data_IF_935502441415
#
_entry.id   IF_935502441415
#
_cell.length_a   1.000
_cell.length_b   1.000
_cell.length_c   1.000
_cell.angle_alpha   90.00
_cell.angle_beta   90.00
_cell.angle_gamma   90.00
#
_symmetry.space_group_name_H-M   'P 1'
#
loop_
_entity.id
_entity.type
_entity.pdbx_description
1 polymer ?
#
# COMPACT_ATOMS: atom_id res chain seq x y z
N UNK A 1 3.71 12.28 14.90
CA UNK A 1 3.30 10.73 15.20
C UNK A 1 2.61 10.88 16.44
N UNK A 2 3.71 11.36 17.49
CA UNK A 2 3.52 11.12 19.15
C UNK A 2 1.51 11.67 19.28
N UNK A 3 1.18 12.74 18.95
CA UNK A 3 0.34 13.07 18.86
C UNK A 3 -0.91 12.17 18.33
N UNK A 4 -0.75 11.47 17.35
CA UNK A 4 -1.67 10.67 16.71
C UNK A 4 -1.83 9.40 17.70
N UNK A 5 -1.51 8.87 18.36
CA UNK A 5 -0.66 7.42 19.33
C UNK A 5 -1.88 7.62 20.95
N UNK A 6 -1.97 9.00 20.87
CA UNK A 6 -2.24 9.16 22.31
C UNK A 6 -3.37 8.89 22.62
N UNK A 7 -3.18 9.07 24.47
CA UNK A 7 -4.30 8.30 25.32
C UNK A 7 -5.92 8.54 24.64
N UNK A 8 -6.69 7.85 24.34
CA UNK A 8 -8.23 8.03 23.73
C UNK A 8 -8.28 8.26 22.35
N UNK A 9 -7.36 8.31 21.94
CA UNK A 9 -7.74 8.22 20.24
C UNK A 9 -6.99 7.28 19.49
N UNK A 10 -6.74 5.49 20.16
CA UNK A 10 -6.91 4.52 19.58
C UNK A 10 -7.43 3.45 20.06
N UNK A 11 -8.60 3.05 19.88
CA UNK A 11 -9.29 1.86 20.30
C UNK A 11 -8.26 1.07 19.82
N UNK A 12 -8.00 0.23 20.74
CA UNK A 12 -6.99 -1.39 20.60
C UNK A 12 -7.28 -2.60 20.26
N UNK A 13 -8.16 -2.55 21.37
CA UNK A 13 -8.39 -4.53 21.82
C UNK A 13 -9.65 -4.22 21.29
N UNK A 14 -10.01 -5.95 20.51
CA UNK A 14 -11.00 -6.52 20.18
C UNK A 14 -12.05 -6.27 20.89
N UNK A 15 -13.56 -6.27 20.70
CA UNK A 15 -15.02 -6.16 21.30
C UNK A 15 -15.66 -6.68 21.01
N UNK A 16 -17.12 -7.42 21.88
CA UNK A 16 -18.52 -7.74 21.55
C UNK A 16 -18.84 -6.44 20.58
N UNK A 17 -19.24 -6.43 18.98
CA UNK A 17 -20.25 -5.22 18.33
C UNK A 17 -19.08 -4.19 18.02
N UNK A 18 -17.63 -4.30 18.01
CA UNK A 18 -16.79 -3.87 17.11
C UNK A 18 -16.62 -4.22 16.26
N UNK A 19 -16.59 -3.40 14.90
CA UNK A 19 -16.36 -3.65 13.39
C UNK A 19 -15.40 -3.81 13.32
N UNK A 20 -14.76 -5.23 12.39
CA UNK A 20 -13.95 -6.12 12.37
C UNK A 20 -13.00 -4.92 11.33
N UNK A 21 -11.57 -5.46 11.11
CA UNK A 21 -10.02 -4.74 10.37
C UNK A 21 -10.16 -3.53 11.01
N UNK A 22 -9.62 -2.70 10.69
CA UNK A 22 -8.49 -1.21 11.02
C UNK A 22 -8.85 -0.11 9.92
N UNK A 23 -9.32 1.18 10.55
CA UNK A 23 -9.45 2.56 10.19
C UNK A 23 -8.86 3.52 10.98
N UNK A 24 -8.57 4.65 9.82
CA UNK A 24 -8.05 5.77 10.99
C UNK A 24 -9.21 6.78 10.34
N UNK A 25 -9.85 7.68 11.18
CA UNK A 25 -10.94 8.47 10.74
C UNK A 25 -10.32 9.75 11.56
N UNK A 26 -11.28 10.70 10.94
CA UNK A 26 -11.10 12.03 11.16
C UNK A 26 -12.37 12.82 10.66
N UNK A 27 -12.47 14.43 11.54
CA UNK A 27 -13.79 14.79 11.55
C UNK A 27 -13.29 16.33 11.95
N UNK A 28 -13.79 16.98 11.12
CA UNK A 28 -13.07 18.44 11.98
C UNK A 28 -13.25 19.29 12.98
N UNK A 29 -13.76 18.36 13.96
CA UNK A 29 -13.74 19.13 15.52
C UNK A 29 -13.27 18.36 16.39
N UNK A 30 -12.82 17.20 15.49
CA UNK A 30 -11.64 16.21 16.61
C UNK A 30 -10.75 15.62 16.05
N UNK A 31 -9.35 15.60 16.52
CA UNK A 31 -8.22 14.72 16.17
C UNK A 31 -8.47 13.19 15.97
N UNK A 32 -7.57 13.14 14.20
CA UNK A 32 -8.01 11.57 13.70
C UNK A 32 -7.97 10.41 15.45
N UNK A 33 -8.63 9.76 14.87
CA UNK A 33 -8.95 8.42 15.92
C UNK A 33 -8.88 7.02 14.67
N UNK A 34 -7.81 6.42 15.60
CA UNK A 34 -7.58 5.09 14.86
C UNK A 34 -8.20 3.63 15.49
N UNK A 35 -8.89 2.71 14.91
CA UNK A 35 -9.60 1.84 15.47
C UNK A 35 -8.61 0.40 14.42
N UNK A 36 -8.34 -0.57 15.59
CA UNK A 36 -7.87 -1.72 15.50
C UNK A 36 -8.12 -2.64 16.32
N UNK A 37 -7.91 -4.14 15.95
CA UNK A 37 -8.18 -5.00 16.47
C UNK A 37 -7.02 -6.01 16.78
N UNK A 38 -6.61 -5.59 17.39
CA UNK A 38 -4.93 -5.99 18.40
C UNK A 38 -5.20 -7.01 18.86
N UNK A 39 -3.74 -7.97 18.47
CA UNK A 39 -4.14 -9.44 18.46
C UNK A 39 -2.85 -9.87 19.25
N UNK A 40 -1.58 -8.78 18.95
CA UNK A 40 -0.14 -9.28 19.35
C UNK A 40 0.32 -9.78 18.58
N UNK A 41 0.30 -9.90 17.50
CA UNK A 41 0.75 -10.25 16.43
C UNK A 41 1.27 -9.34 15.29
N UNK A 42 2.91 -9.51 14.81
CA UNK A 42 3.68 -8.27 13.87
C UNK A 42 2.63 -7.66 12.88
N UNK A 43 1.77 -8.09 12.40
CA UNK A 43 0.63 -7.69 11.15
C UNK A 43 -0.71 -6.35 12.23
N UNK A 44 -0.70 -6.95 13.35
CA UNK A 44 -1.05 -5.79 14.11
C UNK A 44 -0.68 -4.39 14.45
N UNK A 45 0.81 -4.92 14.64
CA UNK A 45 1.71 -3.69 14.50
C UNK A 45 1.99 -2.86 13.22
N UNK A 46 1.58 -3.73 12.37
CA UNK A 46 2.34 -2.54 10.95
C UNK A 46 0.94 -2.26 10.46
N UNK A 47 -0.33 -3.03 10.93
CA UNK A 47 -1.51 -1.94 10.78
C UNK A 47 -2.34 -0.62 11.66
N UNK A 48 -1.03 -0.86 13.10
CA UNK A 48 -1.13 0.44 13.63
C UNK A 48 -0.19 1.63 13.03
N UNK A 49 0.75 0.76 12.49
CA UNK A 49 1.55 2.19 12.30
C UNK A 49 1.21 2.49 10.68
N UNK A 50 0.14 1.88 9.83
CA UNK A 50 -0.60 2.25 8.75
C UNK A 50 -1.72 3.16 9.14
N UNK A 51 -2.47 3.07 10.08
CA UNK A 51 -3.44 3.80 10.32
C UNK A 51 -2.98 5.06 10.89
N UNK A 52 -1.78 4.93 11.84
CA UNK A 52 -1.09 5.83 12.32
C UNK A 52 -0.77 6.86 11.04
N UNK A 53 -0.12 6.38 9.81
CA UNK A 53 0.05 7.44 8.62
C UNK A 53 -1.28 7.84 8.06
N UNK A 54 -2.51 7.38 7.94
CA UNK A 54 -3.09 8.00 7.70
C UNK A 54 -3.85 9.18 8.44
N UNK A 55 -3.57 9.08 10.20
CA UNK A 55 -3.71 9.96 10.97
C UNK A 55 -2.53 11.51 11.02
N UNK A 56 -1.77 10.95 10.79
CA UNK A 56 -0.57 12.55 10.29
C UNK A 56 -0.75 12.87 9.08
N UNK A 57 -1.39 11.93 8.11
CA UNK A 57 -1.66 12.88 6.99
C UNK A 57 -3.01 13.92 7.21
N UNK A 58 -3.75 12.97 7.86
CA UNK A 58 -5.29 13.71 8.22
C UNK A 58 -4.84 15.27 9.62
N UNK A 59 -4.11 15.08 10.18
CA UNK A 59 -3.29 16.14 10.72
C UNK A 59 -2.55 17.36 10.31
N UNK A 60 -1.77 17.12 9.20
CA UNK A 60 -1.27 17.99 8.58
C UNK A 60 -2.48 18.26 7.03
N UNK A 61 -3.43 17.88 6.88
CA UNK A 61 -4.65 18.55 6.16
C UNK A 61 -5.03 19.12 7.05
N UNK A 62 -5.67 19.05 7.86
CA UNK A 62 -6.25 19.85 9.02
C UNK A 62 -5.72 20.98 9.25
N UNK A 63 -4.30 21.22 9.45
CA UNK A 63 -3.69 22.09 10.04
C UNK A 63 -3.25 23.19 8.87
N UNK A 64 -3.15 23.12 7.65
CA UNK A 64 -3.14 23.66 6.56
C UNK A 64 -4.11 24.29 5.28
N UNK A 65 -5.23 23.14 6.24
CA UNK A 65 -6.76 23.91 4.88
C UNK A 65 -7.87 23.74 5.61
N UNK A 66 -8.77 24.61 4.89
CA UNK A 66 -10.39 24.68 5.69
C UNK A 66 -10.75 23.46 5.20
N UNK A 67 -11.73 23.39 6.31
CA UNK A 67 -13.00 22.17 6.49
C UNK A 67 -13.53 21.91 5.32
N UNK A 68 -13.29 22.49 4.01
CA UNK A 68 -13.91 22.06 2.52
C UNK A 68 -12.75 21.72 1.60
N UNK A 69 -11.70 21.26 1.98
CA UNK A 69 -10.65 20.88 1.48
C UNK A 69 -9.27 19.93 2.47
N UNK A 70 -10.33 19.54 3.89
CA UNK A 70 -9.78 18.90 4.25
C UNK A 70 -9.43 17.13 4.45
N UNK A 71 -9.88 17.13 3.62
CA UNK A 71 -10.30 15.37 3.09
C UNK A 71 -9.34 15.54 1.78
N UNK A 72 -7.79 14.48 1.63
CA UNK A 72 -7.79 14.24 0.70
C UNK A 72 -7.91 13.31 -0.56
N UNK A 73 -7.64 12.87 -1.67
CA UNK A 73 -8.32 11.79 -2.60
C UNK A 73 -8.10 10.62 -1.88
N UNK A 74 -8.13 9.65 -2.17
CA UNK A 74 -7.80 8.00 -2.07
C UNK A 74 -6.56 7.64 -2.64
N UNK A 75 -6.28 7.73 -3.98
CA UNK A 75 -5.36 7.62 -4.21
C UNK A 75 -3.79 8.45 -3.38
N UNK A 76 -4.09 9.19 -2.95
CA UNK A 76 -2.61 9.90 -1.77
C UNK A 76 -2.75 9.33 -0.44
N UNK A 77 -3.86 8.77 -0.28
CA UNK A 77 -4.64 8.42 1.38
C UNK A 77 -2.91 7.20 1.97
N UNK A 78 -3.05 6.07 0.76
CA UNK A 78 -1.88 5.13 0.95
C UNK A 78 -0.84 5.57 0.47
N UNK A 79 -0.06 6.64 0.27
CA UNK A 79 1.00 6.94 0.77
C UNK A 79 1.76 7.46 1.85
N UNK A 80 1.01 8.03 2.68
CA UNK A 80 1.18 8.16 3.79
C UNK A 80 1.24 7.36 4.74
N UNK A 81 0.33 5.91 4.92
CA UNK A 81 0.38 5.10 5.20
C UNK A 81 1.42 3.45 5.30
N UNK A 82 1.13 3.80 3.45
CA UNK A 82 2.78 2.75 3.26
C UNK A 82 3.88 3.49 3.74
N UNK A 83 4.07 4.40 3.48
CA UNK A 83 5.51 5.20 3.96
C UNK A 83 6.11 4.73 4.99
N UNK A 84 5.04 4.96 5.98
CA UNK A 84 5.39 4.36 7.97
C UNK A 84 5.75 2.93 7.80
N UNK A 85 4.89 1.88 6.86
CA UNK A 85 4.99 0.87 6.99
C UNK A 85 6.70 0.30 6.87
N UNK A 86 7.10 1.06 5.75
CA UNK A 86 8.59 1.14 4.92
C UNK A 86 9.48 1.82 6.27
N UNK A 87 8.95 2.62 7.14
CA UNK A 87 10.34 3.02 8.27
C UNK A 87 10.11 1.81 8.75
N UNK A 88 9.01 1.23 9.68
CA UNK A 88 8.70 0.30 10.35
C UNK A 88 9.71 -0.70 10.23
N UNK A 89 9.78 -1.52 8.88
CA UNK A 89 10.44 -2.68 8.48
C UNK A 89 12.22 -2.26 8.82
N UNK A 90 12.57 -0.89 8.31
CA UNK A 90 14.20 -0.78 8.72
C UNK A 90 14.14 -0.48 9.82
N UNK A 91 13.34 0.27 10.61
CA UNK A 91 13.42 0.53 12.60
C UNK A 91 13.69 -1.22 12.83
N UNK A 92 13.09 -2.19 12.53
CA UNK A 92 12.73 -3.77 13.13
C UNK A 92 13.76 -4.28 12.78
N UNK A 93 14.28 -4.42 11.59
CA UNK A 93 15.94 -4.77 10.88
C UNK A 93 16.91 -4.48 11.84
N UNK A 94 16.82 -3.36 12.13
CA UNK A 94 17.85 -2.63 13.28
C UNK A 94 17.88 -2.64 14.45
N UNK A 95 16.62 -3.87 14.20
CA UNK A 95 16.79 -4.23 15.94
C UNK A 95 17.40 -5.39 16.71
N UNK A 96 18.50 -5.31 17.43
CA UNK A 96 19.52 -6.82 17.62
C UNK A 96 18.70 -7.49 18.45
N UNK A 97 17.44 -7.37 18.83
CA UNK A 97 16.80 -7.77 20.11
C UNK A 97 16.09 -9.19 18.81
N UNK A 98 16.12 -8.96 18.05
CA UNK A 98 15.21 -10.11 16.96
C UNK A 98 16.09 -11.01 16.73
N UNK A 99 15.69 -11.98 16.83
CA UNK A 99 16.72 -13.18 16.57
C UNK A 99 16.82 -13.80 14.98
N UNK A 100 17.33 -14.15 14.07
CA UNK A 100 18.11 -14.56 12.91
C UNK A 100 16.29 -14.69 12.11
N UNK A 101 15.66 -16.12 12.90
CA UNK A 101 14.52 -15.98 12.45
C UNK A 101 13.52 -15.33 12.08
N UNK A 102 13.14 -14.11 13.59
CA UNK A 102 12.48 -13.36 13.12
C UNK A 102 13.09 -12.38 12.14
N UNK A 103 13.93 -11.94 12.00
CA UNK A 103 14.84 -11.09 10.96
C UNK A 103 14.26 -11.65 9.77
N UNK A 104 14.30 -12.63 8.81
CA UNK A 104 13.79 -13.71 7.83
C UNK A 104 12.62 -13.87 8.11
N UNK A 105 11.49 -14.09 8.56
CA UNK A 105 10.08 -14.06 8.70
C UNK A 105 10.05 -12.07 8.08
N UNK A 106 10.64 -11.26 8.94
CA UNK A 106 10.23 -9.63 8.83
C UNK A 106 10.48 -9.11 6.88
N UNK A 107 11.66 -9.77 6.23
CA UNK A 107 12.28 -9.49 5.49
C UNK A 107 11.20 -10.49 4.13
N UNK A 108 10.98 -11.70 4.41
CA UNK A 108 9.93 -11.83 3.50
C UNK A 108 8.70 -11.50 3.20
N UNK A 109 7.93 -11.33 4.52
CA UNK A 109 6.88 -10.37 4.65
C UNK A 109 6.49 -9.10 3.93
N UNK A 110 7.94 -8.45 4.26
CA UNK A 110 8.18 -6.96 3.45
C UNK A 110 8.37 -7.48 1.61
N UNK A 111 9.03 -8.69 1.52
CA UNK A 111 8.76 -8.71 0.00
C UNK A 111 7.82 -9.13 -0.91
N UNK A 112 6.56 -10.06 0.26
CA UNK A 112 5.12 -10.64 -0.27
C UNK A 112 4.16 -9.36 -0.02
N UNK A 113 4.50 -8.44 1.11
CA UNK A 113 3.65 -7.08 0.70
C UNK A 113 3.99 -6.40 -0.62
N UNK A 114 5.30 -6.15 -1.33
CA UNK A 114 5.46 -5.32 -2.63
C UNK A 114 4.72 -6.36 -3.49
N UNK A 115 4.87 -7.76 -3.51
CA UNK A 115 4.19 -8.20 -4.41
C UNK A 115 3.27 -8.42 -4.51
N UNK A 116 2.06 -8.59 -3.69
CA UNK A 116 0.82 -8.80 -3.32
C UNK A 116 0.31 -7.32 -3.85
N UNK A 117 0.89 -5.83 -3.29
CA UNK A 117 0.30 -4.60 -3.41
C UNK A 117 0.93 -4.17 -4.57
N UNK A 118 2.05 -4.39 -4.85
CA UNK A 118 2.34 -3.76 -6.47
C UNK A 118 2.27 -4.65 -7.91
N UNK A 119 2.64 -5.51 -7.46
CA UNK A 119 2.19 -6.54 -8.88
C UNK A 119 1.14 -7.69 -9.22
N UNK A 120 0.49 -7.90 -8.04
CA UNK A 120 -0.63 -8.64 -8.24
C UNK A 120 -2.17 -7.62 -8.19
N UNK A 121 -1.50 -6.46 -7.83
CA UNK A 121 -2.70 -5.02 -8.03
C UNK A 121 -2.58 -4.85 -9.18
N UNK A 122 -1.40 -4.62 -9.79
CA UNK A 122 -1.54 -3.90 -11.71
C UNK A 122 -1.79 -5.45 -12.34
N UNK A 123 -1.56 -6.50 -12.15
CA UNK A 123 -2.36 -7.72 -13.03
C UNK A 123 -3.94 -7.71 -12.85
N UNK A 124 -4.16 -7.59 -11.58
CA UNK A 124 -5.71 -6.97 -11.62
C UNK A 124 -6.16 -5.52 -12.35
N UNK A 125 -5.69 -4.76 -12.61
CA UNK A 125 -5.77 -3.49 -12.97
C UNK A 125 -5.85 -3.68 -14.40
N UNK A 126 -4.28 -4.44 -14.76
CA UNK A 126 -4.84 -4.84 -16.47
C UNK A 126 -5.78 -5.56 -16.76
N UNK A 127 -6.21 -6.71 -15.98
CA UNK A 127 -7.27 -7.96 -15.89
C UNK A 127 -8.45 -6.90 -16.27
N UNK A 128 -8.82 -5.98 -15.43
CA UNK A 128 -9.93 -4.84 -15.58
C UNK A 128 -9.92 -4.09 -16.48
N UNK A 129 -9.01 -3.61 -17.03
CA UNK A 129 -9.01 -3.14 -18.24
C UNK A 129 -9.29 -3.37 -19.95
N UNK A 130 -8.35 -4.68 -19.60
CA UNK A 130 -8.77 -6.01 -20.88
C UNK A 130 -10.59 -6.38 -20.93
N UNK A 131 -10.57 -6.33 -19.25
CA UNK A 131 -11.92 -7.34 -19.51
C UNK A 131 -13.35 -5.59 -20.06
N UNK A 132 -13.12 -4.31 -20.01
CA UNK A 132 -13.67 -3.03 -19.64
C UNK A 132 -13.52 -3.06 -21.33
N UNK A 133 -12.27 -2.86 -21.93
CA UNK A 133 -11.90 -2.71 -23.22
C UNK A 133 -12.63 -3.44 -24.18
N UNK A 134 -12.55 -4.81 -23.75
CA UNK A 134 -13.44 -5.65 -24.85
C UNK A 134 -14.73 -5.49 -24.91
N UNK A 135 -15.62 -4.97 -23.37
CA UNK A 135 -16.94 -4.82 -23.60
C UNK A 135 -16.80 -3.35 -24.29
N UNK A 136 -16.07 -1.98 -24.23
CA UNK A 136 -16.00 -1.00 -25.37
C UNK A 136 -16.15 -1.70 -26.72
N UNK A 137 -15.73 -2.97 -27.17
CA UNK A 137 -15.36 -3.07 -28.43
C UNK A 137 -16.67 -3.89 -28.80
N UNK A 138 -17.73 -4.24 -28.64
CA UNK A 138 -18.56 -4.99 -28.51
C UNK A 138 -18.30 -6.77 -28.50
N UNK A 139 -17.22 -7.03 -27.92
CA UNK A 139 -16.76 -8.13 -27.34
C UNK A 139 -17.51 -8.68 -26.58
N UNK A 140 -18.61 -9.67 -26.52
CA UNK A 140 -18.75 -10.74 -25.21
C UNK A 140 -18.10 -11.77 -24.84
N UNK A 141 -17.25 -11.39 -23.59
CA UNK A 141 -16.53 -11.98 -22.94
C UNK A 141 -17.43 -13.32 -21.98
N UNK A 142 -17.22 -14.77 -22.11
CA UNK A 142 -17.36 -15.67 -21.03
C UNK A 142 -16.18 -15.64 -19.90
N UNK A 143 -16.41 -17.03 -19.12
CA UNK A 143 -15.70 -17.23 -18.19
C UNK A 143 -14.66 -17.49 -18.41
N UNK A 144 -14.40 -18.37 -19.84
CA UNK A 144 -13.18 -18.98 -19.82
C UNK A 144 -12.67 -18.15 -20.54
N UNK A 145 -13.06 -16.98 -20.79
CA UNK A 145 -12.16 -15.66 -21.60
C UNK A 145 -11.39 -15.13 -20.59
N UNK A 146 -12.50 -14.71 -19.44
CA UNK A 146 -11.56 -14.39 -18.17
C UNK A 146 -10.64 -14.90 -17.58
N UNK A 147 -10.85 -16.54 -17.63
CA UNK A 147 -10.01 -17.15 -16.95
C UNK A 147 -8.53 -17.40 -17.66
N UNK A 148 -8.68 -16.77 -19.15
CA UNK A 148 -7.37 -17.46 -19.98
C UNK A 148 -6.59 -15.85 -19.69
N UNK A 149 -7.82 -14.85 -19.74
CA UNK A 149 -6.79 -13.62 -19.52
C UNK A 149 -6.50 -13.38 -18.45
N UNK A 150 -6.90 -14.01 -17.17
CA UNK A 150 -5.50 -14.26 -15.85
C UNK A 150 -4.70 -15.09 -16.05
N UNK A 151 -4.51 -15.86 -16.84
CA UNK A 151 -3.68 -17.21 -17.17
C UNK A 151 -2.36 -16.33 -18.03
N UNK A 152 -2.85 -15.36 -19.23
CA UNK A 152 -1.96 -14.94 -19.88
C UNK A 152 -1.04 -13.91 -18.87
N UNK A 153 -1.80 -12.95 -17.94
CA UNK A 153 -1.31 -12.35 -17.29
C UNK A 153 -0.27 -12.38 -15.91
N UNK A 154 -0.75 -14.15 -15.44
CA UNK A 154 0.19 -14.63 -14.81
C UNK A 154 1.67 -14.80 -15.61
N UNK A 155 1.16 -15.23 -16.64
CA UNK A 155 2.50 -15.36 -17.41
C UNK A 155 3.27 -14.54 -17.26
N UNK A 156 2.68 -13.68 -17.77
CA UNK A 156 3.59 -12.04 -18.14
C UNK A 156 4.21 -11.40 -17.18
N UNK A 157 3.48 -11.80 -15.94
CA UNK A 157 3.91 -10.97 -14.72
C UNK A 157 4.74 -11.95 -14.01
N UNK A 158 4.78 -13.38 -13.91
CA UNK A 158 5.40 -14.11 -12.62
C UNK A 158 6.09 -15.20 -13.58
N UNK A 159 6.20 -15.24 -15.09
CA UNK A 159 6.62 -16.71 -15.86
C UNK A 159 5.57 -17.56 -15.12
N UNK A 160 4.79 -17.77 -15.22
CA UNK A 160 3.89 -18.49 -14.26
C UNK A 160 2.85 -19.24 -15.29
N UNK A 161 2.75 -20.62 -15.88
CA UNK A 161 1.76 -21.63 -16.53
C UNK A 161 0.68 -21.28 -15.29
N UNK A 162 -0.42 -21.00 -15.20
CA UNK A 162 -1.68 -21.70 -14.82
C UNK A 162 -2.35 -22.24 -15.55
N UNK A 163 -2.79 -23.29 -15.06
CA UNK A 163 -3.95 -24.12 -15.99
C UNK A 163 -5.32 -23.53 -15.49
N UNK A 164 -6.61 -23.59 -16.08
CA UNK A 164 -8.10 -23.25 -16.00
C UNK A 164 -8.59 -24.43 -14.99
N UNK A 165 -7.36 -26.15 -14.24
CA UNK A 165 -8.11 -26.69 -13.72
C UNK A 165 -8.01 -25.84 -12.10
N UNK A 166 -7.21 -25.16 -12.05
CA UNK A 166 -6.33 -24.79 -10.64
C UNK A 166 -7.17 -23.49 -10.37
N UNK A 167 -7.31 -23.28 -9.16
CA UNK A 167 -8.10 -22.27 -8.29
C UNK A 167 -7.53 -20.27 -9.15
N UNK A 168 -6.42 -20.33 -9.39
CA UNK A 168 -5.56 -19.44 -9.38
C UNK A 168 -6.51 -18.74 -11.12
N UNK A 169 -7.21 -19.65 -12.16
CA UNK A 169 -7.79 -19.02 -13.18
C UNK A 169 -8.52 -18.22 -12.75
N UNK A 170 -9.92 -18.49 -11.41
CA UNK A 170 -10.80 -17.82 -10.88
C UNK A 170 -10.46 -16.80 -10.53
N UNK A 171 -9.66 -15.86 -9.97
CA UNK A 171 -9.00 -15.23 -9.51
C UNK A 171 -10.15 -13.83 -9.57
N UNK A 172 -10.06 -13.67 -10.37
CA UNK A 172 -11.22 -12.67 -10.59
C UNK A 172 -12.38 -12.23 -10.14
N UNK A 173 -12.68 -13.72 -9.98
CA UNK A 173 -14.13 -13.56 -8.97
C UNK A 173 -13.95 -14.12 -8.07
N UNK A 174 -13.18 -13.57 -7.25
CA UNK A 174 -12.57 -13.64 -5.57
C UNK A 174 -12.11 -12.28 -4.83
N UNK A 175 -12.05 -11.48 -5.99
CA UNK A 175 -12.08 -10.11 -5.75
C UNK A 175 -13.29 -8.92 -6.02
N UNK A 176 -13.43 -8.56 -4.87
CA UNK A 176 -14.98 -7.83 -4.85
C UNK A 176 -15.21 -6.53 -5.57
N UNK A 177 -13.58 -5.83 -5.65
CA UNK A 177 -13.50 -4.57 -6.38
C UNK A 177 -14.14 -4.69 -7.58
N UNK A 178 -13.74 -5.64 -8.45
CA UNK A 178 -13.71 -5.39 -9.73
C UNK A 178 -15.09 -5.58 -10.10
N UNK A 179 -15.98 -6.40 -8.80
CA UNK A 179 -17.64 -5.96 -8.98
C UNK A 179 -18.19 -4.72 -8.55
N UNK A 180 -17.56 -4.67 -6.96
CA UNK A 180 -18.34 -3.42 -6.69
C UNK A 180 -17.86 -1.52 -6.46
N UNK A 181 -16.33 -1.96 -6.97
CA UNK A 181 -15.53 -0.62 -7.33
C UNK A 181 -14.99 -0.14 -8.27
N UNK A 182 -15.40 -0.50 -9.28
CA UNK A 182 -14.76 -0.65 -11.08
C UNK A 182 -13.46 0.30 -10.83
N UNK A 183 -12.31 0.13 -11.45
CA UNK A 183 -10.99 1.12 -11.30
C UNK A 183 -10.67 1.32 -10.12
N UNK A 184 -10.77 0.87 -9.00
CA UNK A 184 -10.34 0.84 -7.67
C UNK A 184 -8.56 0.06 -7.35
N UNK A 185 -8.55 -0.88 -7.42
CA UNK A 185 -7.06 -1.87 -7.65
C UNK A 185 -6.16 -1.47 -7.76
N UNK A 186 -5.94 -0.76 -9.10
CA UNK A 186 -4.90 -0.07 -9.57
C UNK A 186 -4.14 1.22 -8.25
N UNK A 187 -4.92 1.31 -7.88
CA UNK A 187 -4.45 2.60 -6.44
C UNK A 187 -4.06 1.98 -5.60
N UNK A 188 -4.19 0.78 -5.35
CA UNK A 188 -2.79 0.10 -4.02
C UNK A 188 -1.55 0.17 -4.89
N UNK A 189 -1.43 -0.32 -6.02
CA UNK A 189 -0.07 -0.75 -6.87
C UNK A 189 0.34 1.03 -6.92
N UNK A 190 -0.14 2.03 -7.59
CA UNK A 190 0.29 3.73 -7.59
C UNK A 190 0.90 4.02 -6.32
N UNK A 191 -0.07 3.87 -5.39
CA UNK A 191 0.48 3.99 -3.62
C UNK A 191 1.45 3.26 -3.14
N UNK A 192 2.06 2.44 -3.30
CA UNK A 192 3.22 2.07 -2.81
C UNK A 192 4.53 2.04 -3.71
N UNK A 193 3.81 2.46 -5.12
CA UNK A 193 5.01 2.55 -6.02
C UNK A 193 5.74 4.30 -5.59
N UNK A 194 4.54 5.33 -5.30
CA UNK A 194 4.94 6.34 -4.81
C UNK A 194 5.39 7.04 -3.26
N UNK A 195 4.92 5.34 -2.45
CA UNK A 195 5.42 5.68 -1.07
C UNK A 195 6.75 5.32 -1.33
N UNK A 196 7.28 4.23 -2.09
CA UNK A 196 8.20 3.61 -1.96
C UNK A 196 9.67 4.70 -2.54
N UNK A 197 9.05 5.34 -4.02
CA UNK A 197 9.69 6.24 -4.23
C UNK A 197 10.22 7.76 -3.63
N UNK A 198 9.21 8.31 -2.63
CA UNK A 198 9.56 9.12 -1.77
C UNK A 198 10.35 8.46 -0.59
N UNK A 199 10.69 7.53 -0.08
CA UNK A 199 11.17 6.32 1.08
C UNK A 199 12.67 6.64 0.33
N UNK A 200 12.54 5.60 -0.77
CA UNK A 200 14.17 6.09 -1.05
C UNK A 200 14.87 7.70 -1.27
N UNK A 201 13.68 8.42 -1.60
CA UNK A 201 14.28 9.51 -1.26
C UNK A 201 14.99 10.30 -0.23
N UNK A 202 13.68 10.28 0.50
CA UNK A 202 14.15 10.65 2.10
C UNK A 202 15.29 9.63 2.38
N UNK A 203 15.51 8.94 2.41
CA UNK A 203 16.99 8.13 2.84
C UNK A 203 18.05 8.28 2.73
N UNK A 204 18.18 8.83 0.68
CA UNK A 204 19.08 9.34 0.36
C UNK A 204 19.75 10.82 0.74
N UNK A 205 18.36 11.76 0.88
CA UNK A 205 18.73 13.00 1.54
C UNK A 205 18.45 13.48 2.96
N UNK A 206 17.44 12.93 3.31
CA UNK A 206 17.12 13.56 4.74
C UNK A 206 16.00 14.31 4.82
N UNK A 207 15.84 14.70 3.67
CA UNK A 207 14.85 15.73 3.18
C UNK A 207 13.43 15.42 3.11
N UNK A 208 12.60 15.93 4.33
CA UNK A 208 10.77 15.45 4.02
C UNK A 208 10.01 16.73 3.62
N UNK A 209 10.78 18.06 3.05
CA UNK A 209 9.87 18.73 3.38
C UNK A 209 8.51 18.61 1.95
N UNK A 210 9.04 18.00 0.72
CA UNK A 210 8.02 17.80 -0.20
C UNK A 210 7.20 16.32 -0.13
N UNK A 211 7.49 15.73 0.42
CA UNK A 211 6.34 15.01 1.61
C UNK A 211 5.66 15.64 2.02
N UNK A 212 6.30 16.37 3.24
CA UNK A 212 5.35 17.12 4.46
C UNK A 212 3.96 18.07 3.81
N UNK A 213 5.08 18.73 2.35
CA UNK A 213 3.74 19.79 1.64
C UNK A 213 2.71 18.87 1.10
N UNK A 214 3.48 17.52 0.58
CA UNK A 214 1.72 17.07 -0.04
C UNK A 214 1.29 17.27 0.71
N UNK A 215 1.17 16.17 1.97
CA UNK A 215 0.71 16.01 3.02
C UNK A 215 -0.60 17.43 3.35
N UNK A 216 0.37 18.34 3.33
CA UNK A 216 0.00 19.66 4.07
C UNK A 216 -1.42 20.08 3.00
N UNK A 217 -1.70 19.56 1.53
CA UNK A 217 -2.28 20.07 0.05
C UNK A 217 -3.91 19.65 1.21
N UNK A 218 -4.31 18.52 1.45
CA UNK A 218 -6.03 17.68 1.26
C UNK A 218 -6.38 17.60 0.24
N UNK A 219 -7.36 18.13 -0.37
CA UNK A 219 -8.08 18.06 -1.37
C UNK A 219 -8.06 19.26 -2.12
N UNK A 220 -7.34 20.28 -1.86
CA UNK A 220 -7.18 21.32 -2.49
C UNK A 220 -6.59 21.34 -3.82
N UNK A 221 -6.19 20.30 -4.54
CA UNK A 221 -5.72 20.63 -5.64
C UNK A 221 -6.18 18.86 -6.92
N UNK A 222 -5.76 19.28 -8.03
CA UNK A 222 -5.91 17.50 -8.58
C UNK A 222 -4.42 17.05 -8.01
N UNK A 223 -5.14 15.51 -8.05
CA UNK A 223 -4.35 14.61 -7.47
C UNK A 223 -3.29 14.36 -8.21
N UNK A 224 -3.11 14.26 -9.55
CA UNK A 224 -1.76 13.79 -9.94
C UNK A 224 -0.78 15.48 -9.81
N UNK A 225 -1.24 16.59 -9.36
CA UNK A 225 -0.06 17.87 -9.00
C UNK A 225 -0.43 17.46 -7.37
N UNK A 226 -1.08 17.24 -6.76
CA UNK A 226 -0.19 16.82 -5.16
C UNK A 226 0.48 15.77 -5.51
N UNK A 227 0.52 14.81 -6.28
CA UNK A 227 1.91 13.61 -6.45
C UNK A 227 3.06 14.53 -7.04
N UNK A 228 2.75 15.07 -8.08
CA UNK A 228 4.07 15.68 -8.21
C UNK A 228 4.64 16.78 -7.28
N UNK A 229 3.84 17.79 -6.47
CA UNK A 229 4.58 18.47 -5.39
C UNK A 229 5.54 17.53 -4.54
N UNK A 230 5.09 15.69 -4.09
CA UNK A 230 6.67 15.01 -3.64
C UNK A 230 7.22 14.44 -4.54
N UNK A 231 7.39 15.66 -5.61
CA UNK A 231 8.54 14.33 -6.86
C UNK A 231 7.90 13.66 -7.95
N UNK A 232 6.30 12.73 -7.43
CA UNK A 232 5.72 12.06 -8.09
C UNK A 232 5.94 12.15 -9.58
N UNK A 233 6.07 11.94 -10.60
CA UNK A 233 5.26 11.71 -11.84
C UNK A 233 5.05 9.94 -12.40
N UNK A 234 3.76 9.71 -12.88
CA UNK A 234 3.49 8.43 -13.05
C UNK A 234 3.41 7.75 -14.16
N UNK A 235 3.56 9.28 -14.93
CA UNK A 235 4.16 9.13 -16.65
C UNK A 235 5.17 8.84 -16.84
N UNK A 236 6.54 8.75 -15.49
CA UNK A 236 7.94 8.54 -15.61
C UNK A 236 8.37 7.17 -15.14
N UNK A 237 8.52 6.51 -16.20
CA UNK A 237 9.35 5.29 -15.82
C UNK A 237 10.40 5.33 -14.31
N UNK A 238 10.95 6.06 -14.18
CA UNK A 238 11.91 6.27 -13.19
C UNK A 238 11.63 5.67 -11.50
N UNK A 239 10.26 6.46 -11.63
CA UNK A 239 8.81 6.47 -10.61
C UNK A 239 9.08 5.00 -9.86
N UNK A 240 8.91 4.01 -10.93
CA UNK A 240 9.09 2.37 -10.41
C UNK A 240 10.21 1.71 -9.61
N UNK A 241 11.52 2.19 -10.40
CA UNK A 241 12.50 2.06 -10.10
C UNK A 241 13.02 1.87 -8.36
N UNK A 242 11.79 2.64 -7.70
CA UNK A 242 11.83 2.31 -6.08
C UNK A 242 11.47 1.00 -6.15
N UNK A 243 10.70 0.74 -6.30
CA UNK A 243 10.02 -1.00 -6.31
C UNK A 243 10.78 -1.99 -6.19
N UNK A 244 11.69 -1.54 -7.49
CA UNK A 244 13.16 -2.64 -7.99
C UNK A 244 14.34 -2.67 -6.90
N UNK A 245 14.78 -1.24 -6.48
CA UNK A 245 15.43 -0.96 -5.19
C UNK A 245 15.57 -1.76 -4.27
N UNK A 246 14.02 -1.28 -3.63
CA UNK A 246 13.45 -2.02 -2.41
C UNK A 246 13.77 -3.88 -2.60
N UNK A 247 13.25 -4.54 -3.45
CA UNK A 247 12.69 -5.36 -3.30
C UNK A 247 14.63 -5.83 -3.71
N UNK A 248 15.61 -5.74 -4.40
CA UNK A 248 16.81 -6.10 -4.34
C UNK A 248 17.47 -5.47 -3.09
N UNK A 249 17.43 -4.28 -2.69
CA UNK A 249 17.68 -4.56 -0.73
C UNK A 249 17.61 -5.68 0.28
N UNK A 250 15.95 -6.16 0.21
CA UNK A 250 15.64 -7.29 1.06
C UNK A 250 15.88 -8.22 0.42
N UNK A 251 16.00 -9.06 -0.87
CA UNK A 251 16.84 -9.71 -1.03
C UNK A 251 18.35 -9.65 -1.17
N UNK A 252 19.13 -8.63 -1.16
CA UNK A 252 20.27 -8.69 -0.08
C UNK A 252 20.50 -9.13 1.47
N UNK A 253 19.69 -8.55 1.90
CA UNK A 253 19.46 -8.58 3.57
C UNK A 253 18.84 -10.64 3.61
N UNK A 254 17.94 -10.90 3.05
CA UNK A 254 17.36 -12.15 3.12
C UNK A 254 18.28 -12.87 2.70
N UNK A 255 19.76 -12.77 1.36
CA UNK A 255 20.19 -14.14 1.41
C UNK A 255 22.02 -13.88 2.42
N UNK A 256 22.12 -12.76 2.76
CA UNK A 256 22.86 -12.35 3.98
C UNK A 256 22.49 -13.05 4.76
N UNK A 257 21.07 -13.23 5.73
CA UNK A 257 20.26 -13.85 6.76
C UNK A 257 20.78 -15.34 6.80
N UNK A 258 20.22 -16.09 5.77
CA UNK A 258 19.83 -17.44 5.06
C UNK A 258 21.85 -17.90 4.96
N UNK A 259 22.36 -16.97 4.37
CA UNK A 259 23.85 -17.82 4.03
C UNK A 259 24.66 -17.69 5.36
N UNK A 260 24.54 -16.84 6.77
CA UNK A 260 25.00 -16.63 8.19
C UNK A 260 25.10 -18.05 8.89
N UNK A 261 26.16 -18.42 8.99
CA UNK A 261 26.49 -20.28 9.84
C UNK A 261 26.21 -19.65 11.58
N UNK A 262 25.37 -20.66 12.01
CA UNK A 262 25.01 -20.50 13.57
C UNK A 262 26.38 -20.97 14.27
#
# INVERSE_FOLDING_TARGET
AKQVIADGYVDIYPGDGKATGAFSNSCELTKPYILVNFNNTLEDIFTLVHEAGHSVHSLYSKEFQDSVNENYPIFIAEIASTFNEHNLYDYLLKNDQLSRKEKIYLVENAIQNIISTFYSQALLAEFEYLAHDAENNDQILTYEDYNKIIADLFKAYYDIDITPEIYKGFLWAYVPHLFESPFYVYKYATSIAGSLAIYQEIKETGDFTNYLKMLSLGGSKPTLEMAKVAGLDYSDDKLYLGITKRLNYLNDILEGLINEKD
#
